data_IF_195876970520
#
_entry.id   IF_195876970520
#
_cell.length_a   1.000
_cell.length_b   1.000
_cell.length_c   1.000
_cell.angle_alpha   90.00
_cell.angle_beta   90.00
_cell.angle_gamma   90.00
#
_symmetry.space_group_name_H-M   'P 1'
#
loop_
_entity.id
_entity.type
_entity.pdbx_description
1 polymer ?
#
# COMPACT_ATOMS: atom_id res chain seq x y z
N UNK A 1 10.69 5.08 -14.13
CA UNK A 1 9.87 5.66 -15.19
C UNK A 1 10.10 5.13 -16.18
N UNK A 2 10.03 4.50 -16.97
CA UNK A 2 10.72 4.59 -18.76
C UNK A 2 9.31 5.40 -19.52
N UNK A 3 10.21 5.90 -20.91
CA UNK A 3 9.10 7.22 -21.71
C UNK A 3 9.91 6.64 -23.02
N UNK A 4 8.67 6.71 -24.07
CA UNK A 4 8.73 6.38 -25.26
C UNK A 4 8.33 7.38 -26.31
N UNK A 5 8.84 8.67 -26.63
CA UNK A 5 8.02 9.25 -27.69
C UNK A 5 7.62 8.55 -29.18
N UNK A 6 6.64 9.46 -29.29
CA UNK A 6 6.15 8.86 -30.48
C UNK A 6 5.22 10.55 -31.11
N UNK A 7 5.71 10.46 -32.35
CA UNK A 7 5.39 11.48 -33.36
C UNK A 7 5.60 13.00 -32.69
N UNK A 8 4.74 13.47 -32.29
CA UNK A 8 4.62 14.82 -31.39
C UNK A 8 4.72 14.76 -29.92
N UNK A 9 4.04 13.12 -29.18
CA UNK A 9 3.74 13.03 -27.87
C UNK A 9 4.79 12.36 -27.09
N UNK A 10 4.34 11.61 -26.29
CA UNK A 10 5.21 10.68 -25.17
C UNK A 10 4.04 9.78 -24.36
N UNK A 11 4.73 8.12 -24.55
CA UNK A 11 4.00 6.97 -24.07
C UNK A 11 5.16 6.94 -22.51
N UNK A 12 4.88 7.22 -21.24
CA UNK A 12 5.39 6.73 -20.42
C UNK A 12 4.79 5.60 -19.45
N UNK A 13 5.55 4.47 -19.33
CA UNK A 13 5.41 3.32 -18.29
C UNK A 13 5.93 4.03 -17.10
N UNK A 14 5.18 2.99 -15.88
CA UNK A 14 5.53 3.81 -14.59
C UNK A 14 5.15 2.05 -13.76
N UNK A 15 6.47 1.22 -13.77
CA UNK A 15 6.59 -0.03 -12.86
C UNK A 15 6.61 0.22 -11.50
N UNK A 16 5.79 -0.36 -11.10
CA UNK A 16 5.76 -0.14 -9.39
C UNK A 16 6.92 -1.05 -8.33
N UNK A 17 7.21 -0.93 -7.32
CA UNK A 17 7.77 -2.06 -7.16
C UNK A 17 8.07 -1.85 -5.62
N UNK A 18 7.93 -3.62 -4.88
CA UNK A 18 8.33 -3.34 -3.73
C UNK A 18 9.18 -3.92 -2.87
N UNK A 19 10.12 -4.16 -2.21
CA UNK A 19 11.15 -4.43 -1.44
C UNK A 19 12.45 -5.37 -3.30
N UNK A 20 12.66 -4.55 -3.69
CA UNK A 20 13.29 -5.45 -5.16
C UNK A 20 12.33 -6.06 -6.00
N UNK A 21 11.22 -6.47 -5.78
CA UNK A 21 10.36 -7.44 -6.75
C UNK A 21 9.14 -5.97 -7.50
N UNK A 22 9.77 -6.53 -8.50
CA UNK A 22 8.85 -5.32 -9.25
C UNK A 22 7.35 -6.04 -9.37
N UNK A 23 5.90 -5.46 -9.47
CA UNK A 23 4.37 -5.50 -9.13
C UNK A 23 3.74 -5.40 -10.73
N UNK A 24 3.04 -4.12 -10.60
CA UNK A 24 1.92 -3.92 -11.63
C UNK A 24 2.94 -2.47 -12.42
N UNK A 25 2.48 -2.75 -13.61
CA UNK A 25 2.88 -1.35 -14.68
C UNK A 25 1.52 -0.48 -14.85
N UNK A 26 1.97 0.32 -14.93
CA UNK A 26 0.78 1.46 -15.58
C UNK A 26 1.21 2.31 -16.72
N UNK A 27 0.28 2.86 -17.65
CA UNK A 27 1.13 3.54 -18.75
C UNK A 27 -0.22 5.40 -18.83
N UNK A 28 0.38 6.10 -19.12
CA UNK A 28 0.74 7.52 -19.35
C UNK A 28 0.88 8.00 -20.78
N UNK A 29 -0.26 8.09 -21.66
CA UNK A 29 0.19 8.90 -22.67
C UNK A 29 -0.28 10.40 -23.09
N UNK A 30 0.54 11.39 -23.16
CA UNK A 30 0.39 12.70 -23.57
C UNK A 30 0.55 13.23 -25.01
N UNK A 31 -0.07 14.26 -25.35
CA UNK A 31 -0.28 14.77 -26.98
C UNK A 31 1.33 15.37 -27.52
N UNK A 32 1.20 16.21 -27.04
CA UNK A 32 2.45 17.36 -27.04
C UNK A 32 3.40 17.73 -25.78
N UNK A 33 4.90 17.04 -26.26
CA UNK A 33 5.40 16.96 -24.90
C UNK A 33 6.12 18.68 -24.76
N UNK A 34 6.14 19.98 -25.34
CA UNK A 34 5.61 21.13 -25.46
C UNK A 34 4.71 21.94 -24.45
N UNK A 35 3.52 21.12 -24.51
CA UNK A 35 2.35 21.54 -23.74
C UNK A 35 1.47 20.06 -23.43
N UNK A 36 1.50 19.65 -22.77
CA UNK A 36 1.24 18.42 -22.70
C UNK A 36 -0.18 18.03 -21.76
N UNK A 37 -0.87 17.35 -22.27
CA UNK A 37 -2.08 17.00 -22.14
C UNK A 37 -2.41 15.33 -21.87
N UNK A 38 -3.18 14.40 -21.20
CA UNK A 38 -3.05 13.20 -21.28
C UNK A 38 -4.00 12.89 -21.97
N UNK A 39 -3.82 12.17 -22.71
CA UNK A 39 -4.73 11.54 -23.52
C UNK A 39 -5.46 10.38 -23.18
N UNK A 40 -4.60 9.38 -22.85
CA UNK A 40 -5.07 7.85 -22.27
C UNK A 40 -4.44 7.69 -21.27
N UNK A 41 -4.75 6.38 -20.55
CA UNK A 41 -3.98 6.26 -19.44
C UNK A 41 -4.84 4.95 -18.54
N UNK A 42 -3.88 4.12 -17.52
CA UNK A 42 -4.29 2.72 -17.11
C UNK A 42 -4.41 3.34 -15.95
N UNK A 43 -3.99 4.54 -15.24
CA UNK A 43 -3.99 4.59 -13.67
C UNK A 43 -5.37 4.30 -13.14
N UNK A 44 -5.62 3.96 -11.70
CA UNK A 44 -6.19 3.61 -11.39
C UNK A 44 -7.20 4.98 -10.95
N UNK A 45 -8.41 4.75 -11.32
CA UNK A 45 -9.75 5.32 -10.85
C UNK A 45 -10.12 6.36 -9.40
N UNK A 46 -9.21 5.79 -8.39
CA UNK A 46 -8.94 6.59 -7.10
C UNK A 46 -8.09 7.44 -6.92
N UNK A 47 -6.84 7.50 -8.25
CA UNK A 47 -6.10 8.13 -8.05
C UNK A 47 -6.77 9.40 -8.84
N UNK A 48 -6.54 11.10 -8.31
CA UNK A 48 -7.07 12.22 -8.82
C UNK A 48 -6.82 12.65 -9.97
N UNK A 49 -6.37 11.68 -11.12
CA UNK A 49 -4.96 12.45 -12.13
C UNK A 49 -6.00 13.45 -12.75
N UNK A 50 -6.88 13.69 -13.21
CA UNK A 50 -7.83 14.65 -13.22
C UNK A 50 -7.19 16.54 -12.69
N UNK A 51 -7.00 16.26 -11.53
CA UNK A 51 -7.28 17.25 -10.21
C UNK A 51 -5.23 17.71 -10.92
N UNK A 52 -4.10 16.37 -10.83
CA UNK A 52 -3.12 16.41 -10.36
C UNK A 52 -2.61 17.05 -11.91
N UNK A 53 -3.47 16.60 -12.80
CA UNK A 53 -2.82 17.54 -14.50
C UNK A 53 -3.03 18.68 -14.15
N UNK A 54 -4.00 19.23 -13.88
CA UNK A 54 -4.46 20.46 -13.44
C UNK A 54 -3.55 21.83 -13.07
N UNK A 55 -3.10 21.49 -11.60
CA UNK A 55 -2.52 21.36 -10.98
C UNK A 55 -0.57 21.69 -11.35
N UNK A 56 -0.46 20.48 -12.55
CA UNK A 56 1.20 20.54 -12.63
C UNK A 56 1.32 20.96 -14.24
N UNK A 57 0.88 20.47 -15.25
CA UNK A 57 0.35 20.70 -16.68
C UNK A 57 -0.02 22.26 -17.34
N UNK A 58 1.05 22.67 -18.12
CA UNK A 58 1.93 21.87 -18.67
C UNK A 58 2.98 22.01 -18.00
N UNK A 59 2.99 22.99 -17.39
CA UNK A 59 4.70 23.70 -16.42
C UNK A 59 5.73 22.32 -15.75
N UNK A 60 5.07 21.41 -15.37
CA UNK A 60 5.26 20.30 -14.68
C UNK A 60 5.36 18.94 -14.60
N UNK A 61 5.52 18.92 -15.74
CA UNK A 61 5.24 17.42 -16.31
C UNK A 61 6.33 15.93 -15.77
N UNK A 62 7.45 16.42 -15.38
CA UNK A 62 8.05 15.70 -14.26
C UNK A 62 7.75 15.72 -13.03
N UNK A 63 7.35 17.09 -12.36
CA UNK A 63 6.36 16.87 -10.88
C UNK A 63 5.00 15.99 -10.41
N UNK A 64 3.89 15.63 -11.61
CA UNK A 64 3.32 15.02 -12.27
C UNK A 64 3.45 13.28 -12.23
N UNK A 65 4.80 13.16 -13.26
CA UNK A 65 5.03 11.83 -13.47
C UNK A 65 5.77 11.33 -11.78
N UNK A 66 6.38 12.16 -10.73
CA UNK A 66 7.36 11.90 -9.37
C UNK A 66 5.98 11.07 -8.44
N UNK A 67 5.04 12.38 -8.87
CA UNK A 67 3.80 12.19 -7.67
C UNK A 67 2.60 10.52 -7.64
N UNK A 68 2.84 11.01 -9.46
CA UNK A 68 2.12 9.04 -9.88
C UNK A 68 2.77 8.59 -9.64
N UNK A 69 4.11 8.21 -9.92
CA UNK A 69 5.17 7.18 -9.51
C UNK A 69 5.09 6.85 -8.15
N UNK A 70 4.91 7.68 -6.57
CA UNK A 70 4.47 7.48 -5.29
C UNK A 70 3.16 7.04 -5.12
N UNK A 71 2.44 7.71 -5.14
CA UNK A 71 1.04 6.81 -5.44
C UNK A 71 1.20 5.89 -5.87
N UNK A 72 1.77 5.15 -6.90
CA UNK A 72 1.49 4.12 -7.41
C UNK A 72 2.07 2.95 -6.48
N UNK A 73 3.28 3.29 -6.37
CA UNK A 73 4.30 2.25 -5.70
C UNK A 73 3.63 2.42 -4.26
N UNK A 74 2.80 3.02 -3.11
CA UNK A 74 2.28 3.05 -2.24
C UNK A 74 0.78 1.98 -2.21
N UNK A 75 0.35 2.61 -3.09
CA UNK A 75 -0.48 1.41 -3.70
C UNK A 75 -0.27 -0.16 -4.10
N UNK A 76 0.58 0.00 -5.10
CA UNK A 76 1.30 -1.44 -5.29
C UNK A 76 1.61 -2.59 -3.92
N UNK A 77 2.10 -1.94 -3.20
CA UNK A 77 3.52 -2.14 -1.86
C UNK A 77 1.71 -2.51 -1.15
N UNK A 78 0.79 -1.55 -0.73
CA UNK A 78 -0.18 -2.06 0.05
C UNK A 78 -0.93 -3.26 -0.26
N UNK A 79 -1.07 -3.22 -1.84
CA UNK A 79 -2.11 -4.15 -2.94
C UNK A 79 -1.14 -5.47 -2.34
N UNK A 80 -0.07 -5.46 -2.70
CA UNK A 80 1.07 -6.68 -2.05
C UNK A 80 1.15 -7.44 -0.85
N UNK A 81 1.29 -6.55 0.17
CA UNK A 81 0.93 -6.58 1.49
C UNK A 81 -0.10 -7.66 2.15
N UNK A 82 -1.23 -6.82 1.34
CA UNK A 82 -2.67 -7.57 1.83
C UNK A 82 -2.71 -8.78 1.16
N UNK A 83 -2.50 -8.69 0.03
CA UNK A 83 -2.77 -10.47 -0.93
C UNK A 83 -1.96 -11.42 -0.21
N UNK A 84 -0.66 -10.88 -0.30
CA UNK A 84 0.51 -12.15 1.28
C UNK A 84 -0.53 -12.07 2.08
N UNK A 85 -0.68 -11.28 2.86
CA UNK A 85 -1.74 -11.90 4.37
C UNK A 85 -3.15 -12.66 3.90
N UNK A 86 -3.41 -12.41 2.74
CA UNK A 86 -5.00 -12.88 2.63
C UNK A 86 -4.59 -14.75 2.38
N UNK A 87 -3.26 -14.69 2.05
CA UNK A 87 -3.02 -16.16 1.12
C UNK A 87 -2.19 -16.75 2.73
N UNK A 88 -1.77 -16.02 3.59
CA UNK A 88 -1.54 -16.71 5.02
C UNK A 88 -2.21 -17.63 5.83
N UNK A 89 -2.81 -18.56 5.31
CA UNK A 89 -3.51 -19.06 6.09
C UNK A 89 -3.01 -19.68 7.65
N UNK A 90 -2.32 -19.72 8.17
CA UNK A 90 -0.87 -19.69 9.10
C UNK A 90 -1.42 -18.56 10.00
N UNK A 91 -2.03 -17.80 9.95
CA UNK A 91 -1.98 -16.77 11.53
C UNK A 91 -3.03 -16.35 11.08
N UNK A 92 -3.92 -15.65 9.52
CA UNK A 92 -4.68 -14.76 9.69
C UNK A 92 -6.50 -15.79 9.71
N UNK A 93 -6.92 -15.15 10.62
CA UNK A 93 -8.22 -15.98 11.11
C UNK A 93 -9.31 -15.30 10.48
N UNK A 94 -9.77 -16.29 9.07
CA UNK A 94 -11.06 -15.83 8.18
C UNK A 94 -10.69 -14.75 7.20
N UNK A 95 -11.72 -13.84 6.70
CA UNK A 95 -11.08 -12.96 5.73
C UNK A 95 -10.58 -11.58 6.26
N UNK A 96 -9.79 -10.74 5.23
CA UNK A 96 -9.15 -9.77 5.54
C UNK A 96 -10.31 -8.79 4.97
N UNK A 97 -10.48 -7.40 5.89
CA UNK A 97 -11.20 -6.49 5.81
C UNK A 97 -10.53 -5.76 4.77
N UNK A 98 -10.96 -5.29 3.54
CA UNK A 98 -9.87 -4.23 2.95
C UNK A 98 -10.71 -3.39 1.89
N UNK A 99 -9.99 -1.95 2.16
CA UNK A 99 -10.71 -1.62 1.14
C UNK A 99 -9.89 -1.06 -0.47
N UNK A 100 -10.92 -0.52 -1.62
CA UNK A 100 -10.23 -0.95 -3.00
C UNK A 100 -8.83 -0.25 -2.88
N UNK A 101 -8.24 0.71 -1.92
CA UNK A 101 -7.09 1.70 -2.31
C UNK A 101 -5.90 1.43 -0.83
N UNK A 102 -6.58 0.25 -0.55
CA UNK A 102 -5.79 -0.88 0.71
C UNK A 102 -5.36 0.35 1.95
N UNK A 103 -5.94 1.46 2.06
CA UNK A 103 -5.54 2.51 2.62
C UNK A 103 -6.04 1.81 4.26
N UNK A 104 -7.01 0.94 4.42
CA UNK A 104 -7.53 0.98 5.62
C UNK A 104 -7.66 -1.02 5.45
N UNK A 105 -6.73 -1.61 6.13
CA UNK A 105 -7.22 -3.34 6.33
C UNK A 105 -7.71 -3.53 7.62
N UNK A 106 -8.01 -4.48 8.05
CA UNK A 106 -8.51 -5.20 9.18
C UNK A 106 -8.92 -6.44 9.23
N UNK A 107 -7.84 -7.52 10.16
CA UNK A 107 -7.97 -8.20 10.03
C UNK A 107 -7.56 -9.27 11.86
N UNK A 108 -8.03 -10.30 11.55
CA UNK A 108 -7.99 -10.67 12.77
C UNK A 108 -6.62 -12.11 12.82
N UNK A 109 -6.10 -12.41 13.86
CA UNK A 109 -4.88 -13.30 13.85
C UNK A 109 -4.66 -13.83 15.23
N UNK A 110 -3.90 -15.16 15.02
CA UNK A 110 -4.22 -15.97 16.42
C UNK A 110 -2.82 -16.17 16.55
N UNK A 111 -2.03 -16.14 17.84
CA UNK A 111 -0.77 -16.64 18.39
C UNK A 111 -0.78 -17.48 19.58
N UNK A 112 0.15 -18.38 19.12
CA UNK A 112 -0.04 -19.22 20.50
C UNK A 112 1.25 -18.91 21.61
N UNK A 113 0.64 -18.84 22.75
CA UNK A 113 1.02 -17.95 24.08
C UNK A 113 0.64 -19.13 25.10
N UNK A 114 1.86 -19.59 25.67
CA UNK A 114 2.03 -20.40 26.97
C UNK A 114 1.12 -21.38 26.78
N UNK A 115 0.77 -22.15 26.01
CA UNK A 115 -0.31 -23.38 24.94
C UNK A 115 -1.44 -23.00 24.82
N UNK A 116 -1.75 -21.59 24.97
CA UNK A 116 -3.13 -20.96 24.69
C UNK A 116 -2.88 -20.50 23.03
N UNK A 117 -3.72 -20.29 22.42
CA UNK A 117 -4.12 -19.80 21.52
C UNK A 117 -4.97 -18.44 21.91
N UNK A 118 -4.26 -16.83 21.44
CA UNK A 118 -4.53 -15.93 21.89
C UNK A 118 -5.03 -15.21 20.69
N UNK A 119 -6.31 -15.04 20.74
CA UNK A 119 -6.78 -13.70 18.67
C UNK A 119 -6.62 -12.65 19.28
N UNK A 120 -5.86 -11.65 18.15
CA UNK A 120 -5.64 -10.06 18.08
C UNK A 120 -6.86 -9.72 16.71
N UNK A 121 -7.43 -8.51 17.27
CA UNK A 121 -7.79 -8.09 16.31
C UNK A 121 -7.12 -6.70 15.69
N UNK A 122 -5.95 -6.44 14.88
CA UNK A 122 -5.47 -5.24 14.04
C UNK A 122 -6.98 -4.92 12.90
N UNK A 123 -6.19 -3.34 12.74
CA UNK A 123 -7.06 -2.37 12.29
C UNK A 123 -5.53 -1.53 12.04
N UNK A 124 -5.49 -1.23 10.70
CA UNK A 124 -4.22 -0.39 10.17
C UNK A 124 -4.80 0.20 9.25
N UNK A 125 -4.01 1.53 9.18
CA UNK A 125 -4.59 2.94 8.50
C UNK A 125 -3.40 3.19 7.89
N UNK A 126 -3.35 3.63 6.20
CA UNK A 126 -2.25 3.91 6.02
C UNK A 126 -3.03 5.53 5.39
N UNK A 127 -2.50 6.98 6.23
CA UNK A 127 -3.05 8.06 5.85
C UNK A 127 -2.14 8.62 4.52
N UNK A 128 -0.94 8.57 4.89
CA UNK A 128 -0.43 8.63 3.24
C UNK A 128 -0.18 8.13 2.24
N UNK A 129 -1.06 7.83 1.57
CA UNK A 129 -1.28 7.73 0.20
C UNK A 129 -0.13 6.63 -0.69
N UNK A 130 1.27 7.53 -0.57
CA UNK A 130 2.31 7.02 -0.92
C UNK A 130 3.44 6.66 -0.19
N UNK A 131 2.83 6.25 0.72
CA UNK A 131 3.59 5.23 2.19
C UNK A 131 3.15 3.46 1.62
N UNK A 132 3.61 2.66 1.75
CA UNK A 132 3.96 1.56 2.28
C UNK A 132 3.59 1.10 3.59
N UNK A 133 3.65 1.98 4.16
CA UNK A 133 3.53 1.69 6.40
C UNK A 133 2.38 2.28 6.35
N UNK A 134 1.91 1.69 7.26
CA UNK A 134 0.46 3.00 7.92
C UNK A 134 1.25 3.69 9.17
N UNK A 135 0.04 5.30 8.78
CA UNK A 135 0.47 5.73 10.23
C UNK A 135 -0.50 5.49 10.95
N UNK A 136 -1.40 4.96 11.25
CA UNK A 136 -2.18 4.37 13.00
C UNK A 136 -2.34 2.56 12.62
N UNK A 137 -1.92 2.35 13.47
CA UNK A 137 -2.09 0.82 14.35
C UNK A 137 -3.11 0.69 14.79
N UNK A 138 -4.27 0.04 15.42
CA UNK A 138 -4.19 -0.41 16.36
C UNK A 138 -4.74 -1.48 16.77
N UNK A 139 -4.43 -2.54 17.70
CA UNK A 139 -4.61 -3.48 18.13
C UNK A 139 -5.45 -3.77 19.44
N UNK A 140 -6.14 -4.80 19.39
CA UNK A 140 -7.24 -5.62 20.31
C UNK A 140 -7.22 -6.80 20.38
N UNK A 141 -7.37 -7.46 22.09
CA UNK A 141 -7.68 -8.68 22.01
C UNK A 141 -8.45 -8.91 23.49
N UNK A 142 -9.59 -9.44 23.57
CA UNK A 142 -10.57 -9.69 24.48
C UNK A 142 -10.07 -9.88 25.74
N UNK A 143 -8.87 -10.74 25.88
CA UNK A 143 -8.22 -10.60 27.13
C UNK A 143 -7.58 -9.11 27.58
N UNK A 144 -7.41 -8.94 29.16
CA UNK A 144 -7.01 -7.54 29.62
C UNK A 144 -6.42 -7.85 30.26
N UNK A 145 -5.21 -8.44 30.45
CA UNK A 145 -4.15 -9.23 31.50
C UNK A 145 -2.82 -8.37 30.68
N UNK A 146 -2.14 -7.52 31.88
CA UNK A 146 -1.27 -6.58 31.81
C UNK A 146 0.44 -7.39 30.87
N UNK A 147 0.14 -8.72 30.78
CA UNK A 147 0.34 -9.09 29.69
C UNK A 147 0.53 -9.18 28.64
N UNK A 148 -1.03 -9.06 27.67
CA UNK A 148 -1.64 -9.34 26.28
C UNK A 148 -1.14 -7.84 26.27
N UNK A 149 -1.72 -6.56 27.58
CA UNK A 149 -1.42 -5.03 26.99
C UNK A 149 -0.12 -4.61 26.50
N UNK A 150 1.13 -5.62 26.92
CA UNK A 150 2.70 -5.76 26.75
C UNK A 150 2.44 -5.87 25.10
N UNK A 151 2.02 -7.26 25.09
CA UNK A 151 2.02 -7.75 24.09
C UNK A 151 0.91 -7.02 22.72
N UNK A 152 0.43 -6.39 23.13
CA UNK A 152 -0.64 -5.41 22.05
C UNK A 152 0.35 -4.38 21.75
N UNK A 153 1.15 -3.55 22.73
CA UNK A 153 2.09 -2.50 22.34
C UNK A 153 3.18 -3.11 21.74
N UNK A 154 3.89 -3.88 21.79
CA UNK A 154 4.60 -4.53 20.38
C UNK A 154 4.46 -4.70 19.03
N UNK A 155 3.32 -5.60 18.96
CA UNK A 155 2.64 -5.95 17.89
C UNK A 155 2.07 -4.52 17.16
N UNK A 156 1.84 -3.50 17.75
CA UNK A 156 1.48 -2.11 17.11
C UNK A 156 2.46 -1.58 16.60
N UNK A 157 3.65 -1.44 17.58
CA UNK A 157 5.06 -1.20 17.26
C UNK A 157 5.78 -1.98 15.85
N UNK A 158 5.29 -3.12 15.85
CA UNK A 158 5.82 -4.07 14.79
C UNK A 158 5.22 -3.47 13.40
N UNK A 159 3.59 -3.50 13.51
CA UNK A 159 2.92 -3.17 12.31
C UNK A 159 3.14 -1.98 11.68
N UNK A 160 3.48 -0.72 12.62
CA UNK A 160 3.84 0.56 12.37
C UNK A 160 5.38 0.53 11.77
N UNK A 161 6.38 -0.35 11.75
CA UNK A 161 7.57 -0.09 11.41
C UNK A 161 7.89 -0.91 9.99
N UNK A 162 7.28 -2.09 10.01
CA UNK A 162 7.81 -3.37 9.00
C UNK A 162 6.37 -3.69 8.10
N UNK A 163 6.84 -4.57 7.42
CA UNK A 163 5.88 -4.48 6.16
C UNK A 163 4.76 -5.70 7.11
N UNK A 164 3.32 -5.42 6.53
CA UNK A 164 2.57 -6.46 7.75
C UNK A 164 2.90 -7.87 7.06
N UNK A 165 3.21 -8.64 6.43
CA UNK A 165 3.69 -10.09 6.45
C UNK A 165 5.02 -10.58 6.90
N UNK A 166 5.85 -9.78 6.83
CA UNK A 166 7.02 -9.47 7.41
C UNK A 166 6.74 -9.54 8.98
N UNK A 167 5.74 -8.62 9.52
CA UNK A 167 5.39 -8.65 11.38
C UNK A 167 5.16 -9.57 11.67
N UNK A 168 3.78 -9.94 10.91
CA UNK A 168 3.49 -11.55 11.22
C UNK A 168 4.16 -12.36 11.14
N UNK A 169 5.57 -12.67 10.33
CA UNK A 169 6.20 -13.54 10.84
C UNK A 169 6.88 -13.67 11.71
N UNK A 170 7.53 -12.53 11.93
CA UNK A 170 8.12 -12.23 13.26
C UNK A 170 7.27 -12.12 14.48
N UNK A 171 6.02 -11.88 14.45
CA UNK A 171 5.37 -11.78 15.80
C UNK A 171 5.62 -13.80 16.36
N UNK A 172 5.92 -14.81 15.13
CA UNK A 172 5.84 -16.21 15.83
C UNK A 172 7.21 -16.74 16.05
N UNK A 173 8.28 -15.89 16.03
CA UNK A 173 9.43 -16.14 16.46
C UNK A 173 10.01 -15.37 17.83
#
# INVERSE_FOLDING_TARGET
ISGKLRDDGACFCISTAFRGTYLDSYYLQVNNVSRPQIVRHSIPAFIPLTDLAREHLPAHLNKLLHLLFAQLNGYAGRKFQANHLEKSSAYVAGSLQKNSMYTVLSFTYNLPVQDQIVSFTAKVFYGDIASTYPTEVTVTCPDDEASVQQMISRHVSLFSSTALHEALDSLTT
#
